data_IF_104698356703
#
_entry.id   IF_104698356703
#
_cell.length_a   1.000
_cell.length_b   1.000
_cell.length_c   1.000
_cell.angle_alpha   90.00
_cell.angle_beta   90.00
_cell.angle_gamma   90.00
#
_symmetry.space_group_name_H-M   'P 1'
#
loop_
_entity.id
_entity.type
_entity.pdbx_description
1 polymer ?
#
# COMPACT_ATOMS: atom_id res chain seq x y z
N UNK A 1 -6.12 12.30 -4.47
CA UNK A 1 -4.41 11.79 -4.84
C UNK A 1 -3.56 12.19 -6.66
N UNK A 2 -4.55 11.44 -7.48
CA UNK A 2 -3.71 11.68 -8.48
C UNK A 2 -3.91 13.16 -7.97
N UNK A 3 -4.82 13.67 -8.48
CA UNK A 3 -5.07 15.37 -8.59
C UNK A 3 -4.68 16.14 -7.77
N UNK A 4 -4.27 15.92 -6.72
CA UNK A 4 -2.83 16.08 -5.58
C UNK A 4 -1.87 16.03 -5.74
N UNK A 5 -0.91 15.53 -7.03
CA UNK A 5 0.10 14.96 -7.41
C UNK A 5 0.64 14.09 -6.44
N UNK A 6 0.24 13.04 -5.72
CA UNK A 6 0.62 12.08 -4.64
C UNK A 6 1.01 10.95 -5.88
N UNK A 7 2.41 10.75 -5.62
CA UNK A 7 2.97 9.50 -6.13
C UNK A 7 2.71 8.45 -5.72
N UNK A 8 2.15 7.20 -6.83
CA UNK A 8 1.38 5.77 -6.29
C UNK A 8 1.94 5.13 -7.53
N UNK A 9 2.31 4.06 -6.72
CA UNK A 9 2.63 2.36 -7.16
C UNK A 9 1.94 1.56 -7.36
N UNK A 10 1.85 0.56 -7.86
CA UNK A 10 1.50 -0.64 -7.71
C UNK A 10 2.73 -1.83 -7.03
N UNK A 11 2.66 -2.46 -5.48
CA UNK A 11 3.94 -3.26 -5.13
C UNK A 11 3.33 -4.65 -4.97
N UNK A 12 3.32 -5.47 -6.02
CA UNK A 12 1.96 -6.75 -6.26
C UNK A 12 2.88 -7.96 -5.78
N UNK A 13 2.32 -9.19 -5.29
CA UNK A 13 2.91 -10.42 -5.34
C UNK A 13 2.75 -11.06 -6.84
N UNK A 14 1.90 -10.71 -7.37
CA UNK A 14 1.68 -11.50 -8.90
C UNK A 14 2.51 -11.02 -10.33
N UNK A 15 2.34 -11.52 -11.33
CA UNK A 15 3.75 -11.46 -12.26
C UNK A 15 2.82 -9.87 -13.38
N UNK A 16 4.30 -9.22 -13.87
CA UNK A 16 4.04 -8.78 -14.53
C UNK A 16 2.70 -8.32 -15.63
N UNK A 17 2.57 -10.00 -16.47
CA UNK A 17 1.48 -9.91 -17.11
C UNK A 17 -0.12 -9.50 -16.61
N UNK A 18 -0.41 -10.19 -15.44
CA UNK A 18 -1.10 -10.04 -14.65
C UNK A 18 -1.75 -8.79 -13.69
N UNK A 19 -0.62 -7.87 -13.14
CA UNK A 19 -0.86 -6.62 -13.19
C UNK A 19 -0.76 -5.32 -13.73
N UNK A 20 -0.62 -6.11 -15.11
CA UNK A 20 -0.62 -5.05 -16.44
C UNK A 20 -2.34 -5.20 -17.23
N UNK A 21 -2.83 -6.70 -17.19
CA UNK A 21 -4.10 -7.21 -17.25
C UNK A 21 -4.84 -6.41 -16.61
N UNK A 22 -4.92 -6.28 -14.94
CA UNK A 22 -6.04 -5.74 -14.59
C UNK A 22 -5.75 -4.10 -14.23
N UNK A 23 -4.87 -3.75 -14.70
CA UNK A 23 -4.68 -2.14 -14.84
C UNK A 23 -5.25 -1.45 -16.23
N UNK A 24 -4.90 -2.20 -17.34
CA UNK A 24 -5.98 -1.89 -18.03
C UNK A 24 -7.30 -2.23 -18.21
N UNK A 25 -8.00 -3.09 -17.17
CA UNK A 25 -9.03 -4.00 -17.25
C UNK A 25 -9.93 -2.72 -16.79
N UNK A 26 -8.66 -1.85 -15.62
CA UNK A 26 -9.55 -0.93 -14.40
C UNK A 26 -9.14 0.89 -14.90
N UNK A 27 -8.75 0.79 -15.63
CA UNK A 27 -8.66 1.76 -16.39
C UNK A 27 -7.36 2.51 -15.21
N UNK A 28 -6.74 1.70 -14.65
CA UNK A 28 -6.04 2.09 -13.19
C UNK A 28 -4.19 2.45 -13.77
N UNK A 29 -4.00 1.83 -15.01
CA UNK A 29 -2.84 2.40 -15.66
C UNK A 29 -2.46 4.02 -15.98
N UNK A 30 -3.74 4.70 -16.03
CA UNK A 30 -3.58 6.13 -16.34
C UNK A 30 -2.98 7.01 -14.97
N UNK A 31 -3.20 6.22 -14.17
CA UNK A 31 -2.81 6.72 -12.76
C UNK A 31 -1.51 5.86 -11.72
N UNK A 32 -1.48 4.52 -12.26
CA UNK A 32 -0.45 3.86 -11.27
C UNK A 32 0.70 3.16 -12.37
N UNK A 33 1.34 4.54 -12.56
CA UNK A 33 2.30 3.89 -14.18
C UNK A 33 3.89 3.21 -13.62
N UNK A 34 3.62 3.28 -12.61
CA UNK A 34 5.26 2.81 -11.12
C UNK A 34 4.43 1.37 -10.96
N UNK A 35 5.19 0.32 -11.34
CA UNK A 35 5.10 -1.11 -11.24
C UNK A 35 6.09 -1.87 -11.07
N UNK A 36 5.64 -2.44 -9.59
CA UNK A 36 7.11 -3.58 -8.88
C UNK A 36 5.82 -4.93 -9.03
N UNK A 37 6.62 -5.83 -9.66
CA UNK A 37 6.27 -7.26 -9.38
C UNK A 37 6.81 -8.15 -8.34
N UNK A 38 7.13 -8.88 -7.71
CA UNK A 38 7.35 -9.84 -7.06
C UNK A 38 8.67 -10.64 -7.69
N UNK A 39 8.39 -10.88 -8.78
CA UNK A 39 9.10 -11.16 -9.91
C UNK A 39 10.20 -10.67 -10.21
N UNK A 40 10.34 -9.15 -9.98
CA UNK A 40 11.48 -7.87 -10.00
C UNK A 40 12.20 -7.85 -9.04
N UNK A 41 12.41 -8.56 -7.81
CA UNK A 41 12.33 -8.48 -6.66
C UNK A 41 13.02 -9.67 -6.17
N UNK A 42 14.65 -9.15 -5.07
CA UNK A 42 14.98 -11.16 -5.11
C UNK A 42 13.99 -11.42 -3.62
N UNK A 43 13.56 -11.19 -3.13
CA UNK A 43 11.98 -12.31 -1.84
C UNK A 43 11.03 -10.64 -1.75
N UNK A 44 10.19 -12.39 -2.16
CA UNK A 44 8.61 -11.54 -2.08
C UNK A 44 8.34 -11.46 -0.44
N UNK A 45 7.11 -10.65 -0.84
CA UNK A 45 6.39 -10.52 0.62
C UNK A 45 6.49 -11.66 1.52
N UNK A 46 6.44 -11.77 2.94
CA UNK A 46 6.62 -10.98 3.94
C UNK A 46 7.71 -9.82 3.73
N UNK A 47 8.93 -10.42 2.76
CA UNK A 47 9.99 -9.62 2.79
C UNK A 47 10.08 -8.41 1.89
N UNK A 48 10.20 -7.14 2.62
CA UNK A 48 10.12 -5.69 2.15
C UNK A 48 10.57 -5.39 0.70
N UNK A 49 11.11 -5.72 -0.21
CA UNK A 49 11.83 -5.24 -1.29
C UNK A 49 10.91 -4.81 -2.23
N UNK A 50 9.87 -5.59 -2.42
CA UNK A 50 8.79 -4.63 -3.45
C UNK A 50 8.17 -3.48 -3.08
N UNK A 51 8.13 -3.18 -2.07
CA UNK A 51 7.57 -2.30 -1.35
C UNK A 51 9.12 -1.37 -1.48
N UNK A 52 9.88 -1.47 -0.74
CA UNK A 52 11.35 -0.52 -1.20
C UNK A 52 11.56 -0.23 -2.17
N UNK A 53 11.78 -1.27 -3.05
CA UNK A 53 11.89 -0.98 -4.65
C UNK A 53 10.84 -0.13 -5.56
N UNK A 54 9.35 -0.13 -5.03
CA UNK A 54 7.68 1.13 -5.73
C UNK A 54 8.85 2.10 -5.16
N UNK A 55 9.06 2.46 -3.80
CA UNK A 55 9.26 3.62 -2.74
C UNK A 55 10.79 4.47 -3.74
N UNK A 56 11.74 3.36 -4.22
CA UNK A 56 12.86 3.62 -4.98
C UNK A 56 12.59 4.66 -6.23
N UNK A 57 11.58 3.31 -7.00
CA UNK A 57 10.90 3.71 -8.36
C UNK A 57 10.29 5.01 -8.39
N UNK A 58 9.47 5.75 -7.26
CA UNK A 58 8.99 6.71 -7.05
C UNK A 58 9.45 8.14 -6.63
N UNK A 59 10.84 7.88 -6.02
CA UNK A 59 11.75 9.02 -5.35
C UNK A 59 11.27 8.87 -4.13
N UNK A 60 10.22 8.28 -3.63
CA UNK A 60 10.22 8.49 -2.12
C UNK A 60 10.80 7.64 -0.56
N UNK A 61 10.62 8.63 0.26
CA UNK A 61 11.56 8.03 1.21
C UNK A 61 10.32 7.01 2.28
N UNK A 62 10.70 6.05 2.13
CA UNK A 62 9.84 4.57 3.02
C UNK A 62 9.25 5.20 3.87
N UNK A 63 9.58 6.10 5.12
CA UNK A 63 8.84 6.33 6.45
C UNK A 63 7.84 7.30 5.94
N UNK A 64 7.69 8.21 4.52
CA UNK A 64 6.72 8.45 4.14
C UNK A 64 5.56 8.05 3.08
N UNK A 65 5.94 7.04 2.82
CA UNK A 65 5.12 5.95 2.65
C UNK A 65 4.07 5.24 2.62
N UNK A 66 2.51 5.56 2.23
CA UNK A 66 1.74 4.60 2.90
C UNK A 66 1.10 3.21 1.78
N UNK A 67 1.25 2.34 2.22
CA UNK A 67 0.62 1.13 1.92
C UNK A 67 -0.63 0.57 1.85
N UNK A 68 -1.81 0.19 1.01
CA UNK A 68 -2.80 -0.36 1.04
C UNK A 68 -2.72 -1.81 0.78
N UNK A 69 -3.34 -2.63 1.89
CA UNK A 69 -3.01 -3.75 1.78
C UNK A 69 -3.96 -4.87 2.40
N UNK A 70 -4.31 -5.77 1.53
CA UNK A 70 -5.12 -6.55 2.67
C UNK A 70 -5.08 -8.55 2.68
N UNK A 71 -3.84 -8.61 2.65
CA UNK A 71 -3.07 -9.69 2.67
C UNK A 71 -1.91 -9.44 4.14
N UNK A 72 -2.49 -10.25 4.64
CA UNK A 72 -1.05 -10.45 6.03
C UNK A 72 0.11 -11.01 5.64
N UNK A 73 1.04 -11.38 5.07
CA UNK A 73 2.22 -11.04 4.56
C UNK A 73 2.53 -9.70 3.76
N UNK A 74 1.62 -9.15 3.33
CA UNK A 74 1.55 -7.79 2.77
C UNK A 74 1.77 -6.36 3.81
N UNK A 75 1.25 -6.51 4.64
CA UNK A 75 1.03 -5.53 6.47
C UNK A 75 2.35 -6.22 6.87
N UNK A 76 2.75 -7.23 7.08
CA UNK A 76 4.32 -7.44 7.78
C UNK A 76 5.53 -6.63 6.80
N UNK A 77 4.96 -6.93 5.39
CA UNK A 77 6.46 -6.20 4.35
C UNK A 77 6.69 -4.68 4.58
N UNK A 78 4.81 -4.28 4.52
CA UNK A 78 4.99 -2.97 4.89
C UNK A 78 5.89 -2.48 5.92
N UNK A 79 5.54 -3.27 7.14
CA UNK A 79 6.21 -2.92 8.35
C UNK A 79 8.09 -2.84 8.48
N UNK A 80 7.91 -4.14 7.98
CA UNK A 80 9.52 -4.65 7.80
C UNK A 80 10.51 -3.40 6.75
N UNK A 81 9.47 -2.92 5.23
CA UNK A 81 10.08 -1.60 5.00
C UNK A 81 10.06 -0.02 5.25
N UNK A 82 9.57 -0.50 6.90
CA UNK A 82 9.31 1.42 7.66
C UNK A 82 8.36 2.08 7.36
N UNK A 83 7.01 1.41 6.61
CA UNK A 83 6.22 1.89 5.53
C UNK A 83 4.94 1.92 6.77
N UNK A 84 3.94 3.27 6.87
CA UNK A 84 2.93 2.87 6.99
C UNK A 84 1.78 2.15 6.51
N UNK A 85 0.36 1.92 7.28
CA UNK A 85 0.16 0.41 6.48
C UNK A 85 -1.50 0.66 6.66
N UNK A 86 -2.34 0.75 5.57
CA UNK A 86 -3.75 0.92 6.20
C UNK A 86 -4.31 -0.48 5.57
N UNK A 87 -3.94 -1.23 6.46
CA UNK A 87 -4.57 -3.02 6.55
C UNK A 87 -6.34 -3.26 6.27
N UNK A 88 -6.98 -3.73 5.03
CA UNK A 88 -8.37 -4.29 4.80
C UNK A 88 -8.01 -5.55 4.30
N UNK A 89 -7.86 -6.55 5.46
CA UNK A 89 -8.23 -8.12 5.41
C UNK A 89 -9.08 -8.37 4.07
N UNK A 90 -8.31 -9.31 3.61
CA UNK A 90 -9.71 -10.13 2.38
C UNK A 90 -10.91 -9.90 3.05
N UNK A 91 -10.54 -10.82 3.87
CA UNK A 91 -12.64 -11.17 4.75
C UNK A 91 -12.12 -10.39 6.47
N UNK A 92 -13.12 -10.37 6.67
CA UNK A 92 -13.41 -10.03 8.34
C UNK A 92 -13.01 -10.94 9.19
N UNK A 93 -12.97 -12.36 8.92
CA UNK A 93 -12.13 -13.39 9.79
C UNK A 93 -11.07 -13.53 9.64
N UNK A 94 -9.90 -12.41 8.92
CA UNK A 94 -8.52 -12.39 9.14
C UNK A 94 -8.07 -11.25 9.95
N UNK A 95 -8.81 -9.92 10.31
CA UNK A 95 -8.55 -9.12 10.63
C UNK A 95 -7.88 -9.45 12.12
N UNK A 96 -8.00 -10.36 12.66
CA UNK A 96 -7.05 -11.14 13.95
C UNK A 96 -5.66 -11.37 13.89
N UNK A 97 -5.10 -11.98 12.31
CA UNK A 97 -3.87 -12.16 11.95
C UNK A 97 -2.75 -11.10 12.56
N UNK A 98 -1.84 -12.01 13.40
CA UNK A 98 -0.93 -10.85 13.91
C UNK A 98 -0.37 -9.68 13.18
N UNK A 99 0.37 -10.20 11.93
CA UNK A 99 0.95 -9.17 10.70
C UNK A 99 -0.01 -8.11 10.81
N UNK A 100 -1.44 -7.85 11.12
CA UNK A 100 -2.16 -6.61 10.89
C UNK A 100 -2.10 -5.58 11.96
N UNK A 101 -1.29 -6.66 13.10
CA UNK A 101 -1.42 -5.87 14.62
C UNK A 101 -0.55 -4.50 14.31
N UNK A 102 0.33 -4.27 13.26
CA UNK A 102 1.19 -3.38 13.07
C UNK A 102 0.60 -2.43 11.86
N UNK A 103 -0.30 -2.27 11.80
CA UNK A 103 -1.34 -1.59 10.76
C UNK A 103 -1.43 -0.22 11.77
N UNK A 104 -1.06 1.15 11.06
CA UNK A 104 -2.03 2.42 11.41
C UNK A 104 -2.98 2.81 11.29
N UNK A 105 -3.52 2.05 10.21
CA UNK A 105 -5.00 1.55 10.39
C UNK A 105 -5.76 0.51 10.07
N UNK A 106 -6.67 -0.07 10.98
CA UNK A 106 -6.92 -1.82 10.65
C UNK A 106 -8.59 -1.75 10.12
N UNK A 107 -9.30 -2.06 9.36
CA UNK A 107 -10.88 -2.18 8.40
C UNK A 107 -10.80 -3.26 8.95
N UNK A 108 -11.29 -3.70 9.97
CA UNK A 108 -11.38 -5.12 10.74
C UNK A 108 -12.49 -5.79 10.36
N UNK A 109 -13.61 -4.93 9.10
CA UNK A 109 -14.55 -5.46 8.59
C UNK A 109 -14.15 -5.86 7.06
N UNK A 110 -12.88 -5.94 6.90
CA UNK A 110 -12.17 -6.68 5.57
C UNK A 110 -12.96 -5.40 4.62
N UNK A 111 -12.84 -5.76 3.42
CA UNK A 111 -12.81 -5.16 2.22
C UNK A 111 -14.56 -4.85 2.24
N UNK A 112 -15.67 -5.10 2.86
CA UNK A 112 -17.07 -4.90 3.04
C UNK A 112 -17.22 -3.50 3.13
N UNK A 113 -16.20 -3.28 4.44
CA UNK A 113 -16.47 -2.28 5.35
C UNK A 113 -15.31 -0.90 4.99
N UNK A 114 -14.54 -1.48 4.07
CA UNK A 114 -14.02 -0.46 3.24
C UNK A 114 -14.26 0.81 2.29
N UNK A 115 -13.92 1.74 2.02
CA UNK A 115 -14.60 3.25 1.81
C UNK A 115 -13.26 3.66 1.28
N UNK A 116 -12.95 4.43 -0.15
CA UNK A 116 -12.01 5.27 -0.70
C UNK A 116 -12.26 6.06 0.46
N UNK A 117 -13.20 6.85 0.63
CA UNK A 117 -13.16 7.98 1.39
C UNK A 117 -13.10 8.11 2.68
N UNK A 118 -12.81 7.19 3.46
CA UNK A 118 -12.17 7.00 5.03
C UNK A 118 -10.86 6.72 4.73
N UNK A 119 -10.35 6.27 4.25
CA UNK A 119 -8.70 6.10 3.71
C UNK A 119 -7.85 7.54 3.35
N UNK A 120 -9.13 8.30 2.36
CA UNK A 120 -8.22 9.68 2.12
C UNK A 120 -8.63 10.57 3.29
N UNK A 121 -9.89 10.32 4.23
CA UNK A 121 -9.59 11.39 5.45
C UNK A 121 -8.57 10.88 5.86
N UNK A 122 -8.00 9.83 6.08
CA UNK A 122 -7.28 9.46 7.47
C UNK A 122 -5.65 9.61 6.54
N UNK A 123 -5.49 9.53 5.37
CA UNK A 123 -4.46 10.20 4.75
C UNK A 123 -4.26 11.93 4.79
N UNK A 124 -5.54 12.40 5.09
CA UNK A 124 -5.27 13.77 5.22
C UNK A 124 -4.98 14.16 6.69
N UNK A 125 -5.69 13.38 7.76
CA UNK A 125 -5.45 13.83 9.07
C UNK A 125 -3.78 13.65 9.41
N UNK A 126 -2.99 13.04 9.27
CA UNK A 126 -1.99 12.82 9.58
C UNK A 126 -0.78 13.41 8.50
N UNK A 127 -1.16 14.60 7.54
CA UNK A 127 -0.36 15.35 7.18
C UNK A 127 -0.39 16.65 7.95
N UNK A 128 -1.47 16.83 9.29
CA UNK A 128 -1.82 18.22 9.65
C UNK A 128 -0.26 18.07 11.03
N UNK A 129 0.49 17.24 11.37
CA UNK A 129 1.40 17.06 12.08
C UNK A 129 3.36 17.06 11.39
N UNK A 130 3.26 17.76 9.84
CA UNK A 130 4.64 18.18 9.14
C UNK A 130 4.34 19.76 8.84
N UNK A 131 3.85 20.21 10.00
CA UNK A 131 3.59 21.39 9.37
C UNK A 131 3.48 22.80 10.52
N UNK A 132 4.48 23.44 11.32
CA UNK A 132 5.01 24.27 11.79
C UNK A 132 6.30 23.89 12.16
N UNK A 133 7.40 24.44 12.05
CA UNK A 133 8.20 24.62 12.68
C UNK A 133 9.10 25.86 11.62
N UNK A 134 8.67 27.20 12.22
CA UNK A 134 9.08 28.29 11.69
C UNK A 134 10.50 28.75 11.73
#
# INVERSE_FOLDING_TARGET
LAGEGVPMAVASGSSPEAIATILARTGLDAHLRTVVSADEVARGKPAPDVFLEAARRLGADPARCVVLEDAAPGAAAAHAAGMRCIAIPYVAGQADAPEFATAELLVRGGQEDFTARAAHDWLRTDRSDVGETI
#
